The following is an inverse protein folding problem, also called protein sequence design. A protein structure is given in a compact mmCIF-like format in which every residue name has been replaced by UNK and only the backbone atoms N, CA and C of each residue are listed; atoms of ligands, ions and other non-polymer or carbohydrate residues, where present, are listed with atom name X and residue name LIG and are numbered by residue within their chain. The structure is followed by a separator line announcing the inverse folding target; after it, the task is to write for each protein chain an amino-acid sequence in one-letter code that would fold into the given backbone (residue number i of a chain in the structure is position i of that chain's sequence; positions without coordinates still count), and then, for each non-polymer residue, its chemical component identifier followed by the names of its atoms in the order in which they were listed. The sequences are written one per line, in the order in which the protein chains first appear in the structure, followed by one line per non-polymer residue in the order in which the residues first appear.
data_IF_300164032723
#
_entry.id   IF_300164032723
#
_cell.length_a   1.000
_cell.length_b   1.000
_cell.length_c   1.000
_cell.angle_alpha   90.00
_cell.angle_beta   90.00
_cell.angle_gamma   90.00
#
_symmetry.space_group_name_H-M   'P 1'
#
loop_
_entity.id
_entity.type
_entity.pdbx_description
1 polymer ?
#
# COMPACT_ATOMS: atom_id res chain seq x y z
N UNK A 1 2.59 -21.01 8.27
CA UNK A 1 2.66 -19.89 8.53
C UNK A 1 2.15 -19.12 7.18
N UNK A 2 0.40 -19.09 7.00
CA UNK A 2 0.51 -17.97 6.34
C UNK A 2 1.38 -16.53 6.07
N UNK A 3 1.69 -16.08 5.09
CA UNK A 3 2.38 -14.70 5.10
C UNK A 3 1.95 -13.84 5.29
N UNK A 4 1.86 -12.90 6.66
CA UNK A 4 1.01 -11.43 6.97
C UNK A 4 1.19 -10.47 5.65
N UNK A 5 0.41 -10.23 4.93
CA UNK A 5 0.17 -9.64 3.76
C UNK A 5 0.14 -8.15 3.80
N UNK A 6 1.12 -7.23 4.74
CA UNK A 6 0.91 -5.84 4.74
C UNK A 6 1.14 -5.03 3.45
N UNK A 7 -0.18 -4.44 3.17
CA UNK A 7 0.19 -3.63 1.49
C UNK A 7 -0.48 -2.13 1.69
N UNK A 8 0.94 -1.09 1.37
CA UNK A 8 0.72 0.17 1.70
C UNK A 8 0.25 0.88 0.35
N UNK A 9 -0.40 1.83 0.44
CA UNK A 9 -0.52 2.61 -1.01
C UNK A 9 -0.30 3.86 -0.40
N UNK A 10 1.11 4.45 -1.28
CA UNK A 10 1.57 5.73 -0.48
C UNK A 10 1.95 6.85 -2.10
N UNK A 11 1.76 8.06 -1.29
CA UNK A 11 1.97 8.86 -2.47
C UNK A 11 0.96 10.63 -2.09
N UNK A 12 1.24 11.18 -3.09
CA UNK A 12 0.45 12.46 -3.22
C UNK A 12 -1.21 12.61 -3.18
N UNK A 13 -1.82 13.37 -3.02
CA UNK A 13 -2.79 14.08 -2.76
C UNK A 13 -3.36 13.24 -4.46
N UNK A 14 -4.63 13.25 -4.63
CA UNK A 14 -5.46 12.62 -5.60
C UNK A 14 -4.53 11.46 -7.44
N UNK A 15 -4.22 11.18 -6.53
CA UNK A 15 -3.91 10.20 -7.13
C UNK A 15 -3.73 8.79 -7.35
N UNK A 16 -5.24 8.69 -6.83
CA UNK A 16 -6.07 7.11 -7.06
C UNK A 16 -5.56 6.10 -5.97
N UNK A 17 -5.19 6.46 -4.64
CA UNK A 17 -4.67 5.37 -3.76
C UNK A 17 -6.12 4.54 -3.45
N UNK A 18 -7.42 5.74 -2.34
CA UNK A 18 -8.08 5.35 -2.46
C UNK A 18 -8.86 4.00 -3.24
N UNK A 19 -8.91 4.39 -4.72
CA UNK A 19 -10.03 3.69 -5.50
C UNK A 19 -8.95 2.23 -5.38
N UNK A 20 -7.79 2.27 -5.53
CA UNK A 20 -6.76 1.32 -5.33
C UNK A 20 -6.93 0.16 -4.29
N UNK A 21 -6.65 0.83 -3.31
CA UNK A 21 -7.24 0.20 -1.71
C UNK A 21 -8.28 -0.45 -1.77
N UNK A 22 -9.24 0.17 -2.08
CA UNK A 22 -10.81 -0.18 -2.39
C UNK A 22 -10.67 -1.48 -3.37
N UNK A 23 -10.22 -1.28 -4.33
CA UNK A 23 -10.14 -2.54 -5.10
C UNK A 23 -9.22 -4.02 -4.24
N UNK A 24 -8.03 -3.19 -3.84
CA UNK A 24 -7.40 -4.94 -3.40
C UNK A 24 -8.39 -5.03 -1.99
N UNK A 25 -9.07 -4.46 -1.61
CA UNK A 25 -9.93 -4.78 -0.62
C UNK A 25 -10.78 -5.71 -1.08
N UNK A 26 -11.45 -4.99 -2.09
CA UNK A 26 -12.47 -6.06 -2.51
C UNK A 26 -12.40 -7.48 -3.16
N UNK A 27 -11.36 -7.09 -3.80
CA UNK A 27 -11.00 -8.39 -4.64
C UNK A 27 -10.16 -9.69 -3.58
N UNK A 28 -9.31 -8.97 -2.55
CA UNK A 28 -8.57 -10.08 -1.68
C UNK A 28 -9.28 -10.35 -0.85
N UNK A 29 -10.20 -9.58 -0.15
CA UNK A 29 -10.95 -9.84 1.20
C UNK A 29 -9.65 -9.06 2.06
N UNK A 30 -8.78 -8.80 2.09
CA UNK A 30 -8.00 -7.60 2.97
C UNK A 30 -9.20 -6.51 4.16
N UNK A 31 -9.03 -6.42 5.31
CA UNK A 31 -8.89 -4.96 5.60
C UNK A 31 -8.28 -4.05 5.23
N UNK A 32 -9.10 -2.69 5.52
CA UNK A 32 -8.57 -1.47 5.11
C UNK A 32 -8.76 -0.53 5.85
N UNK A 33 -7.11 0.06 5.83
CA UNK A 33 -6.93 1.14 7.02
C UNK A 33 -7.37 2.16 6.03
N UNK A 34 -8.45 3.15 6.42
CA UNK A 34 -8.41 4.66 5.16
C UNK A 34 -9.47 5.37 6.75
N UNK A 35 -9.33 6.87 6.17
CA UNK A 35 -10.21 7.99 6.79
C UNK A 35 -9.39 8.07 8.01
N UNK A 36 -8.25 7.93 8.66
CA UNK A 36 -7.62 8.21 9.97
C UNK A 36 -7.39 9.89 9.91
N UNK A 37 -7.04 10.30 8.93
CA UNK A 37 -6.69 11.64 9.05
C UNK A 37 -8.01 12.62 9.02
N UNK A 38 -9.33 12.02 8.87
CA UNK A 38 -10.60 12.60 8.79
C UNK A 38 -11.00 12.30 10.19
N UNK A 39 -11.00 11.20 10.84
CA UNK A 39 -11.60 10.73 11.75
C UNK A 39 -11.10 11.64 12.97
N UNK A 40 -9.30 11.86 12.57
CA UNK A 40 -8.82 12.93 13.65
C UNK A 40 -9.45 14.47 13.53
N UNK A 41 -9.19 14.88 12.53
CA UNK A 41 -10.04 16.22 12.08
C UNK A 41 -11.51 16.75 12.21
N UNK A 42 -11.97 15.42 12.81
CA UNK A 42 -13.88 15.49 12.77
C UNK A 42 -13.46 15.59 14.81
N UNK A 43 -12.86 14.51 15.32
CA UNK A 43 -12.33 14.85 16.48
C UNK A 43 -12.32 15.95 17.07
N UNK A 44 -10.87 16.63 16.43
CA UNK A 44 -10.35 17.76 16.83
C UNK A 44 -11.50 19.23 16.81
N UNK A 45 -12.73 18.83 16.22
CA UNK A 45 -13.81 19.97 15.83
C UNK A 45 -13.25 21.46 14.71
N UNK A 46 -11.90 21.04 14.08
CA UNK A 46 -10.78 21.59 13.47
C UNK A 46 -11.49 21.63 11.92
N UNK A 47 -11.34 22.65 11.39
CA UNK A 47 -11.87 23.28 9.90
C UNK A 47 -10.33 23.02 9.21
N UNK A 48 -10.39 22.43 7.99
CA UNK A 48 -9.25 22.23 7.08
C UNK A 48 -8.69 23.80 6.58
N UNK A 49 -9.53 24.45 7.13
CA UNK A 49 -9.05 26.05 6.60
C UNK A 49 -8.49 26.31 8.11
N UNK A 50 -8.55 26.18 9.26
CA UNK A 50 -7.54 26.43 10.19
C UNK A 50 -6.28 26.09 10.33
N UNK A 51 -6.38 24.49 9.74
CA UNK A 51 -4.47 24.07 9.23
C UNK A 51 -3.66 24.74 8.45
N UNK A 52 -4.27 25.37 7.71
CA UNK A 52 -3.63 26.57 7.18
C UNK A 52 -2.85 27.56 7.69
N UNK A 53 -3.55 28.14 8.89
CA UNK A 53 -3.04 29.15 9.27
C UNK A 53 -2.57 29.47 10.63
N UNK A 54 -2.79 28.20 11.05
CA UNK A 54 -2.35 27.89 12.92
C UNK A 54 -1.01 26.93 12.59
N UNK A 55 0.07 26.74 12.83
CA UNK A 55 1.34 25.88 13.13
C UNK A 55 0.82 25.00 13.69
N UNK A 56 0.66 25.45 15.35
CA UNK A 56 0.58 24.46 16.58
C UNK A 56 -1.02 23.64 16.34
N UNK A 57 -1.77 24.02 15.62
CA UNK A 57 -2.77 23.70 15.05
C UNK A 57 -2.64 22.12 13.90
N UNK A 58 -1.84 22.43 13.01
CA UNK A 58 -1.15 21.53 11.95
C UNK A 58 -0.54 20.39 12.80
N UNK A 59 0.53 20.85 13.78
CA UNK A 59 1.63 20.12 14.64
C UNK A 59 0.88 19.06 15.41
N UNK A 60 -0.39 19.38 16.35
CA UNK A 60 -1.14 18.57 16.84
C UNK A 60 -1.93 17.42 16.26
N UNK A 61 -2.24 18.03 14.88
CA UNK A 61 -3.37 17.64 13.98
C UNK A 61 -2.29 15.84 13.39
N UNK A 62 -1.34 16.60 12.87
CA UNK A 62 -0.45 15.52 12.08
C UNK A 62 -0.16 14.61 13.12
N UNK A 63 0.65 15.21 14.25
CA UNK A 63 1.02 14.34 15.30
C UNK A 63 -0.34 13.04 15.82
N UNK A 64 -1.52 13.22 15.60
CA UNK A 64 -2.68 12.89 16.19
C UNK A 64 -2.77 11.71 14.80
N UNK A 65 -2.60 12.41 13.62
CA UNK A 65 -2.55 11.30 12.83
C UNK A 65 -2.01 9.76 12.70
N UNK A 66 -0.80 10.38 13.20
CA UNK A 66 0.56 9.68 12.86
C UNK A 66 0.16 8.65 14.09
N UNK A 67 -0.04 8.98 15.28
CA UNK A 67 -0.32 7.84 16.03
C UNK A 67 -1.70 6.49 16.06
N UNK A 68 -2.24 7.56 15.56
CA UNK A 68 -4.16 6.64 15.05
C UNK A 68 -3.41 6.13 13.99
N UNK A 69 -2.79 6.11 12.90
CA UNK A 69 -2.32 5.09 11.81
C UNK A 69 -1.52 4.05 12.46
N UNK A 70 -0.29 4.65 13.83
CA UNK A 70 0.25 3.32 14.37
C UNK A 70 -0.50 2.28 15.35
N UNK A 71 -1.96 2.92 15.81
CA UNK A 71 -2.29 2.30 16.07
C UNK A 71 -3.50 1.62 15.68
N UNK A 72 -4.07 1.71 14.28
CA UNK A 72 -4.57 1.29 13.58
C UNK A 72 -3.80 -0.18 13.00
N UNK A 73 -2.77 0.31 12.06
CA UNK A 73 -2.18 -1.00 12.30
C UNK A 73 -1.93 -2.35 13.17
N UNK A 74 -1.74 -1.48 14.46
CA UNK A 74 -0.86 -2.39 15.79
C UNK A 74 -2.74 -3.40 15.77
N UNK A 75 -3.56 -3.23 15.27
CA UNK A 75 -4.77 -3.50 15.79
C UNK A 75 -5.36 -4.88 14.73
N UNK A 76 -4.64 -4.95 13.76
CA UNK A 76 -4.76 -5.94 12.81
C UNK A 76 -4.06 -7.01 12.59
N UNK A 77 -4.72 -8.43 13.49
CA UNK A 77 -3.98 -9.31 13.49
C UNK A 77 -3.45 -10.01 12.17
N UNK A 78 -4.09 -9.54 10.90
CA UNK A 78 -3.68 -10.12 10.26
C UNK A 78 -3.38 -9.19 8.95
N UNK A 79 -3.45 -9.66 7.27
CA UNK A 79 -2.53 -8.61 6.23
C UNK A 79 -4.17 -7.57 6.23
N UNK A 80 -3.70 -6.59 5.40
CA UNK A 80 -4.52 -5.58 5.68
C UNK A 80 -3.88 -4.47 4.33
N UNK A 81 -4.65 -3.65 3.83
CA UNK A 81 -4.78 -2.50 3.16
C UNK A 81 -4.54 -1.29 3.92
N UNK A 82 -3.27 -0.23 3.60
CA UNK A 82 -3.20 0.79 3.89
C UNK A 82 -3.41 1.43 2.98
N UNK A 83 -4.63 2.05 3.18
CA UNK A 83 -4.55 3.34 2.05
C UNK A 83 -3.51 5.32 2.66
N UNK A 84 -2.98 5.52 2.68
CA UNK A 84 -1.72 6.83 3.02
C UNK A 84 -0.76 6.22 3.95
N UNK A 85 -0.55 5.38 5.08
CA UNK A 85 0.21 4.63 6.37
C UNK A 85 1.20 6.13 6.16
N UNK A 86 1.96 6.22 5.75
CA UNK A 86 3.38 7.67 6.89
C UNK A 86 3.21 8.93 5.74
N UNK A 87 1.81 8.98 4.88
CA UNK A 87 1.84 9.82 3.84
C UNK A 87 1.69 11.25 4.89
N UNK A 88 1.48 11.46 6.01
CA UNK A 88 0.93 12.58 6.88
C UNK A 88 2.11 13.48 7.13
N UNK A 89 3.35 12.61 7.40
CA UNK A 89 4.49 13.31 7.72
C UNK A 89 5.05 13.61 6.45
N UNK A 90 4.97 13.28 5.02
CA UNK A 90 4.69 13.89 3.85
C UNK A 90 4.17 15.30 3.85
N UNK A 91 3.21 15.84 4.36
CA UNK A 91 2.34 16.97 4.68
C UNK A 91 2.85 17.72 5.50
N UNK A 92 3.00 17.34 6.59
CA UNK A 92 3.48 17.76 7.54
C UNK A 92 4.78 18.06 7.35
N UNK A 93 5.96 17.91 6.48
CA UNK A 93 7.35 18.29 6.52
C UNK A 93 6.94 19.89 6.03
N UNK A 94 5.97 20.04 4.71
CA UNK A 94 5.81 20.92 3.95
C UNK A 94 4.78 22.23 4.54
N UNK A 95 3.85 22.22 6.21
CA UNK A 95 3.15 22.93 6.86
C UNK A 95 3.49 22.90 7.74
N UNK A 96 4.63 21.95 8.60
CA UNK A 96 4.59 21.48 9.73
C UNK A 96 5.73 21.34 10.52
N UNK A 97 6.32 21.68 11.69
CA UNK A 97 7.32 21.16 12.56
C UNK A 97 7.47 19.92 12.95
N UNK A 98 6.80 18.94 12.93
CA UNK A 98 6.13 17.74 13.66
C UNK A 98 7.17 16.61 12.85
N UNK A 99 7.15 17.26 11.60
CA UNK A 99 8.69 16.11 11.10
C UNK A 99 9.81 15.95 11.89
N UNK A 100 10.29 16.89 12.39
CA UNK A 100 11.52 17.28 13.32
C UNK A 100 11.13 16.72 14.87
N UNK A 101 10.30 16.70 15.20
CA UNK A 101 9.86 16.29 16.14
C UNK A 101 9.77 14.60 16.39
N UNK A 102 9.62 13.86 15.31
CA UNK A 102 8.96 12.18 14.89
C UNK A 102 10.27 12.11 14.78
N UNK A 103 11.17 12.74 14.14
CA UNK A 103 12.08 11.78 13.60
C UNK A 103 12.84 11.13 14.48
N UNK A 104 13.13 11.93 15.68
CA UNK A 104 13.86 11.34 16.92
C UNK A 104 13.29 10.51 17.72
N UNK A 105 12.08 10.33 17.17
CA UNK A 105 10.50 9.37 18.14
C UNK A 105 11.06 7.83 17.82
N UNK A 106 11.66 6.87 18.33
CA UNK A 106 11.79 5.14 18.31
C UNK A 106 10.35 4.65 17.35
N UNK A 107 9.24 5.12 18.02
CA UNK A 107 8.60 4.90 17.13
C UNK A 107 7.87 5.01 15.94
N UNK A 108 9.09 5.95 15.26
CA UNK A 108 8.92 6.36 13.76
C UNK A 108 9.90 5.41 13.20
N UNK A 109 10.58 5.09 13.82
CA UNK A 109 11.63 3.64 13.32
C UNK A 109 11.56 2.47 13.20
N UNK A 110 10.56 2.09 14.29
CA UNK A 110 9.88 0.94 14.18
C UNK A 110 8.63 0.68 13.62
N UNK A 111 7.67 2.24 13.48
CA UNK A 111 7.09 2.03 11.93
C UNK A 111 7.36 1.87 10.61
N UNK A 112 8.12 2.55 10.30
CA UNK A 112 9.19 2.28 8.87
C UNK A 112 9.88 0.80 8.50
N UNK A 113 10.43 0.73 9.83
CA UNK A 113 10.36 -1.20 9.51
C UNK A 113 9.14 -1.83 9.45
N UNK A 114 7.85 -1.60 9.71
CA UNK A 114 7.45 -2.43 10.13
C UNK A 114 6.54 -2.18 8.13
N UNK A 115 6.56 -1.24 7.76
CA UNK A 115 6.45 -0.50 6.21
C UNK A 115 7.40 -1.69 5.49
N UNK A 116 8.73 -1.28 5.82
CA UNK A 116 9.73 -2.01 5.42
C UNK A 116 9.51 -3.35 4.99
N UNK A 117 8.82 -3.31 5.71
CA UNK A 117 8.77 -5.69 5.84
C UNK A 117 7.35 -6.01 4.90
N UNK A 118 6.63 -5.07 4.75
CA UNK A 118 5.69 -4.81 3.55
C UNK A 118 5.13 -4.42 2.22
N UNK A 119 4.55 -4.37 1.52
CA UNK A 119 4.70 -4.16 -0.03
C UNK A 119 4.05 -3.21 -0.16
N UNK A 120 4.79 -2.17 -0.60
CA UNK A 120 4.61 -0.81 -0.85
C UNK A 120 4.57 -0.29 -2.17
N UNK A 121 3.56 0.28 -2.72
CA UNK A 121 2.82 0.90 -4.13
C UNK A 121 2.97 2.35 -4.05
N UNK A 122 4.36 3.07 -4.62
CA UNK A 122 4.33 4.27 -5.03
C UNK A 122 3.03 4.92 -6.24
N UNK A 123 2.09 5.57 -5.72
CA UNK A 123 1.21 6.00 -6.68
C UNK A 123 1.49 7.09 -7.09
N UNK A 124 2.46 7.16 -8.30
CA UNK A 124 2.95 8.85 -8.91
C UNK A 124 1.57 9.47 -9.07
N UNK A 125 1.86 11.09 -8.84
CA UNK A 125 0.91 11.74 -9.29
C UNK A 125 0.56 11.92 -10.85
N UNK A 126 -0.16 12.70 -11.38
CA UNK A 126 -0.34 12.94 -13.16
C UNK A 126 -1.11 14.15 -12.64
N UNK A 127 -0.57 15.29 -13.42
CA UNK A 127 -1.37 16.48 -13.74
C UNK A 127 -3.00 16.28 -14.25
N UNK A 128 -2.55 15.33 -15.10
CA UNK A 128 -3.94 15.48 -15.64
C UNK A 128 -6.09 14.64 -14.92
N UNK A 129 -4.85 14.31 -14.06
CA UNK A 129 -5.89 13.09 -12.87
C UNK A 129 -5.60 14.20 -11.65
N UNK A 130 -5.47 15.69 -11.59
CA UNK A 130 -5.76 16.41 -10.70
C UNK A 130 -7.20 17.07 -11.07
N UNK A 131 -8.41 16.31 -10.47
CA UNK A 131 -9.65 16.91 -10.73
C UNK A 131 -10.08 17.44 -9.88
N UNK A 132 -10.36 18.51 -9.76
CA UNK A 132 -11.68 19.80 -8.85
C UNK A 132 -12.67 18.83 -8.26
N UNK A 133 -11.93 17.90 -7.10
CA UNK A 133 -13.66 17.31 -6.64
C UNK A 133 -14.62 17.89 -5.79
N UNK A 134 -14.02 19.38 -5.73
CA UNK A 134 -14.94 20.25 -4.85
C UNK A 134 -14.72 20.57 -3.29
N UNK A 135 -13.55 19.26 -2.98
CA UNK A 135 -13.28 19.15 -1.37
C UNK A 135 -11.98 19.41 -1.76
N UNK A 136 -11.06 19.59 -2.82
CA UNK A 136 -9.65 20.01 -2.79
C UNK A 136 -9.50 21.37 -3.88
N UNK A 137 -10.67 22.04 -3.83
CA UNK A 137 -10.18 23.11 -4.33
C UNK A 137 -9.15 23.95 -4.00
N UNK A 138 -8.33 23.82 -5.16
CA UNK A 138 -7.43 24.94 -5.26
C UNK A 138 -6.06 24.25 -4.51
N UNK A 139 -5.77 22.88 -4.51
CA UNK A 139 -4.29 22.17 -4.41
C UNK A 139 -3.75 22.69 -5.75
N UNK A 140 -2.44 23.46 -5.61
CA UNK A 140 -1.52 23.36 -6.38
C UNK A 140 -0.75 22.65 -6.99
N UNK A 141 -0.71 22.10 -8.06
CA UNK A 141 0.53 20.98 -8.90
C UNK A 141 1.67 21.23 -7.91
N UNK A 142 2.37 22.11 -7.53
CA UNK A 142 3.49 22.40 -6.97
C UNK A 142 3.77 22.12 -5.93
N UNK A 143 2.60 22.00 -5.09
CA UNK A 143 2.37 21.66 -3.96
C UNK A 143 2.73 19.70 -3.68
N UNK A 144 1.78 18.91 -5.36
CA UNK A 144 1.43 17.90 -4.87
C UNK A 144 3.05 17.17 -4.94
N UNK A 145 3.92 18.14 -6.07
CA UNK A 145 4.94 17.58 -6.92
C UNK A 145 5.94 17.39 -5.17
N UNK A 146 5.75 18.42 -4.57
CA UNK A 146 6.55 18.94 -3.01
C UNK A 146 6.53 17.19 -2.22
N UNK A 147 4.97 17.52 -2.00
CA UNK A 147 4.58 16.23 -1.05
C UNK A 147 4.93 14.79 -2.05
N UNK A 148 4.84 14.79 -3.13
CA UNK A 148 5.46 13.21 -3.95
C UNK A 148 6.91 13.19 -3.86
N UNK A 149 7.78 14.42 -3.73
CA UNK A 149 9.31 14.59 -3.76
C UNK A 149 9.66 14.05 -1.92
N UNK A 150 8.30 14.59 -1.00
CA UNK A 150 8.65 14.07 0.25
C UNK A 150 8.50 12.88 0.66
N UNK A 151 7.56 11.98 -0.34
CA UNK A 151 6.71 10.55 -0.09
C UNK A 151 8.30 10.01 -0.18
N UNK A 152 8.96 10.27 -1.34
CA UNK A 152 9.69 9.39 -1.82
C UNK A 152 10.79 9.84 -0.94
N UNK A 153 11.61 10.73 -0.38
CA UNK A 153 12.46 10.93 0.15
C UNK A 153 12.51 10.10 1.61
N UNK A 154 11.36 9.90 2.13
CA UNK A 154 10.94 9.27 3.25
C UNK A 154 11.05 7.53 3.45
N UNK A 155 10.71 7.36 1.85
CA UNK A 155 11.12 5.98 1.38
C UNK A 155 12.51 5.68 1.15
N UNK A 156 13.53 6.88 0.44
CA UNK A 156 14.68 6.39 0.74
C UNK A 156 15.37 6.19 2.12
N UNK A 157 15.30 7.37 2.56
CA UNK A 157 15.99 8.06 3.98
C UNK A 157 15.42 6.51 5.02
N UNK A 158 14.41 5.57 4.95
CA UNK A 158 14.23 4.11 5.97
C UNK A 158 14.10 3.17 4.90
N UNK A 159 15.03 3.11 3.97
CA UNK A 159 15.73 2.24 2.77
C UNK A 159 14.34 0.84 2.53
N UNK A 160 12.73 2.14 2.41
CA UNK A 160 11.92 1.41 2.21
C UNK A 160 11.79 0.55 0.81
N UNK A 161 11.90 -0.43 0.60
CA UNK A 161 11.77 -0.76 -1.14
C UNK A 161 10.18 -0.56 -1.74
N UNK A 162 9.85 0.24 -2.88
CA UNK A 162 8.73 0.31 -3.39
C UNK A 162 8.73 -0.11 -4.72
N UNK A 163 7.23 0.08 -5.15
CA UNK A 163 7.09 -0.13 -6.39
C UNK A 163 6.45 0.82 -7.08
N UNK A 164 6.53 1.47 -8.44
CA UNK A 164 6.06 3.05 -8.60
C UNK A 164 5.18 2.67 -9.33
N UNK A 165 3.97 3.28 -9.43
CA UNK A 165 2.82 2.89 -10.10
C UNK A 165 2.87 4.42 -10.77
N UNK A 166 3.54 4.41 -12.03
CA UNK A 166 3.49 5.45 -12.84
C UNK A 166 2.45 6.45 -13.92
N UNK A 167 1.98 4.67 -14.48
CA UNK A 167 0.45 5.24 -15.29
C UNK A 167 -0.60 5.77 -15.46
N UNK A 168 -0.58 6.56 -15.99
CA UNK A 168 -2.57 7.26 -16.18
C UNK A 168 -3.61 6.18 -15.71
N UNK A 169 -3.02 5.36 -16.47
CA UNK A 169 -4.68 4.39 -16.52
C UNK A 169 -4.66 3.75 -15.17
N UNK A 170 -5.69 3.87 -14.81
CA UNK A 170 -5.93 2.77 -13.28
C UNK A 170 -6.29 1.42 -13.31
N UNK A 171 -7.06 1.10 -14.95
CA UNK A 171 -6.42 -0.68 -15.21
C UNK A 171 -4.91 -1.10 -15.49
N UNK A 172 -4.41 -0.13 -16.07
CA UNK A 172 -2.88 -1.18 -15.82
C UNK A 172 -2.15 -0.82 -14.35
N UNK A 173 -2.64 0.52 -13.35
CA UNK A 173 -2.09 0.06 -12.10
C UNK A 173 -2.84 -0.91 -11.23
N UNK A 174 -4.18 -1.32 -11.68
CA UNK A 174 -4.66 -2.43 -11.03
C UNK A 174 -3.69 -3.41 -12.16
N UNK A 175 -3.39 -3.76 -12.73
CA UNK A 175 -2.90 -4.87 -13.19
C UNK A 175 -1.32 -4.78 -12.54
N UNK A 176 -0.81 -4.03 -12.48
CA UNK A 176 0.71 -4.07 -12.04
C UNK A 176 0.38 -4.18 -10.23
N UNK A 177 -0.46 -3.99 -9.79
CA UNK A 177 -0.93 -4.18 -8.32
C UNK A 177 -1.10 -5.91 -8.23
N UNK A 178 -1.92 -6.22 -8.81
CA UNK A 178 -2.48 -7.35 -9.62
C UNK A 178 -1.09 -8.94 -9.70
N UNK A 179 -0.45 -8.72 -10.53
CA UNK A 179 0.83 -9.27 -10.82
C UNK A 179 1.95 -8.98 -9.66
N UNK A 180 2.10 -8.46 -8.67
CA UNK A 180 2.40 -8.42 -7.94
C UNK A 180 2.14 -9.03 -6.49
N UNK A 181 0.69 -9.02 -6.31
CA UNK A 181 0.22 -9.88 -5.68
C UNK A 181 -0.09 -11.38 -5.79
N UNK A 182 0.06 -11.84 -7.08
CA UNK A 182 -0.05 -13.16 -7.54
C UNK A 182 1.67 -13.57 -7.26
N UNK A 183 2.33 -12.73 -7.74
CA UNK A 183 3.68 -13.27 -7.30
C UNK A 183 4.11 -13.40 -5.80
N UNK A 184 3.74 -12.84 -5.17
CA UNK A 184 4.08 -13.52 -3.53
C UNK A 184 2.76 -14.51 -3.23
N UNK A 185 2.12 -14.82 -3.92
CA UNK A 185 0.81 -16.00 -3.37
C UNK A 185 -0.62 -15.44 -2.72
N UNK A 186 -0.43 -14.71 -3.06
CA UNK A 186 -1.91 -13.99 -2.33
C UNK A 186 -3.15 -13.99 -3.70
N UNK A 187 -3.92 -15.03 -3.43
CA UNK A 187 -4.97 -14.79 -4.13
C UNK A 187 -6.48 -14.39 -4.37
N UNK A 188 -6.70 -14.02 -5.12
CA UNK A 188 -8.17 -13.26 -5.19
C UNK A 188 -9.10 -14.10 -4.55
N UNK A 189 -10.00 -13.33 -4.02
CA UNK A 189 -11.64 -14.11 -3.28
C UNK A 189 -12.72 -14.97 -4.22
N UNK A 190 -12.24 -16.16 -4.33
CA UNK A 190 -12.98 -17.24 -5.14
C UNK A 190 -12.23 -16.89 -5.98
N UNK A 191 -10.95 -17.47 -5.73
CA UNK A 191 -10.13 -18.33 -6.72
C UNK A 191 -10.26 -19.53 -6.25
N UNK A 192 -10.64 -20.27 -7.41
CA UNK A 192 -10.44 -22.34 -7.17
C UNK A 192 -9.04 -22.25 -7.20
N UNK A 193 -9.22 -23.44 -6.60
CA UNK A 193 -7.15 -23.32 -6.88
C UNK A 193 -6.96 -24.91 -7.44
N UNK A 194 -6.63 -24.22 -8.25
CA UNK A 194 -6.51 -25.15 -9.71
C UNK A 194 -5.65 -26.06 -9.20
N UNK A 195 -6.36 -27.14 -9.29
CA UNK A 195 -6.05 -28.70 -9.10
C UNK A 195 -4.73 -28.93 -9.59
N UNK A 196 -3.58 -29.13 -9.26
CA UNK A 196 -2.72 -29.90 -9.86
C UNK A 196 -2.75 -30.37 -10.69
N UNK A 197 -2.57 -30.07 -12.26
CA UNK A 197 -3.06 -31.00 -13.25
C UNK A 197 -2.22 -32.61 -12.67
N UNK A 198 -2.69 -33.56 -12.81
CA UNK A 198 -2.11 -34.97 -12.70
C UNK A 198 -1.43 -35.32 -13.29
N UNK A 199 -0.10 -35.39 -13.10
CA UNK A 199 0.76 -35.77 -14.03
C UNK A 199 0.32 -37.45 -13.99
N UNK A 200 -0.11 -37.75 -14.95
CA UNK A 200 0.02 -39.03 -15.55
C UNK A 200 1.27 -39.66 -15.72
N UNK A 201 1.79 -40.31 -14.95
CA UNK A 201 2.90 -41.05 -14.97
C UNK A 201 1.83 -42.19 -16.51
N UNK A 202 2.65 -42.01 -17.04
CA UNK A 202 2.44 -42.94 -18.05
C UNK A 202 3.49 -44.14 -17.64
N UNK A 203 2.88 -45.31 -17.29
CA UNK A 203 3.82 -46.55 -16.47
C UNK A 203 3.81 -47.07 -18.14
N UNK A 204 4.78 -47.32 -18.45
CA UNK A 204 5.40 -47.96 -19.79
C UNK A 204 4.90 -49.49 -19.21
N UNK A 205 4.77 -50.31 -20.58
CA UNK A 205 4.25 -51.61 -20.58
C UNK A 205 5.18 -52.68 -20.06
N UNK A 206 5.35 -53.40 -19.38
CA UNK A 206 6.53 -54.36 -19.29
C UNK A 206 6.91 -54.87 -20.13
N UNK A 207 8.41 -55.14 -20.99
CA UNK A 207 8.97 -56.07 -22.07
C UNK A 207 8.63 -57.63 -21.69
N UNK A 208 7.87 -57.80 -22.40
CA UNK A 208 7.80 -59.44 -22.57
C UNK A 208 9.38 -60.28 -23.11
N UNK A 209 9.80 -60.33 -22.43
CA UNK A 209 11.24 -61.64 -22.36
C UNK A 209 10.80 -62.76 -23.22
N UNK A 210 10.76 -62.93 -24.53
CA UNK A 210 10.53 -63.86 -25.69
C UNK A 210 11.94 -64.63 -25.49
N UNK A 211 12.24 -65.65 -24.64
CA UNK A 211 13.36 -66.78 -24.30
C UNK A 211 12.85 -67.93 -25.18
N UNK A 212 12.51 -68.06 -26.69
CA UNK A 212 12.51 -69.23 -27.20
C UNK A 212 13.69 -70.51 -27.37
N UNK A 213 13.56 -71.14 -26.59
CA UNK A 213 14.62 -72.13 -26.46
C UNK A 213 14.20 -73.31 -27.77
N UNK A 214 14.84 -73.35 -28.65
CA UNK A 214 14.81 -74.46 -29.88
C UNK A 214 16.04 -75.67 -29.21
N UNK A 215 15.50 -76.33 -28.75
CA UNK A 215 16.83 -77.74 -29.12
C UNK A 215 16.54 -78.39 -30.52
N UNK A 216 17.67 -78.54 -31.03
CA UNK A 216 17.91 -79.88 -32.18
C UNK A 216 19.27 -79.84 -32.10
#
# INVERSE_FOLDING_TARGET
VTPLHRIYLVGAHSTGKTTLARWVRDTYGLPMISEVARGVLAEMEARLDALRSDIGLVDRYQHEVFLRQLEAEARMEGGFVSDRAFCNLAYAAHHSTILSQIATDPRLASYMESVRSGLVFFVRPHRDLLSDDGVRAGVEWEEVLRIDGMVKLLLEMFAVPYIPLESLSMQERVRAIQRVLDLVGLEPLGARPERPAARELHEAPPRRNGNGVRAH
#
